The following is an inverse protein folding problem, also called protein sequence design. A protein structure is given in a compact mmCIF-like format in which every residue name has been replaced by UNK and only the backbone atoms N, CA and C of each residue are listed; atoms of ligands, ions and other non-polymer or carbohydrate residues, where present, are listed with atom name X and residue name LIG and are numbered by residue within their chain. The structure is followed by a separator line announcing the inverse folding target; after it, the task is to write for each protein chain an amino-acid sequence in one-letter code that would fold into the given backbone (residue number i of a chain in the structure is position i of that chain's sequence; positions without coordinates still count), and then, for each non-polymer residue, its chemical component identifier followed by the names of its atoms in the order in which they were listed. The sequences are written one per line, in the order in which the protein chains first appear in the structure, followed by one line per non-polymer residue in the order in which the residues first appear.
data_IF_162427193138
#
_entry.id   IF_162427193138
#
_cell.length_a   1.000
_cell.length_b   1.000
_cell.length_c   1.000
_cell.angle_alpha   90.00
_cell.angle_beta   90.00
_cell.angle_gamma   90.00
#
_symmetry.space_group_name_H-M   'P 1'
#
loop_
_entity.id
_entity.type
_entity.pdbx_description
1 polymer ?
2 non-polymer ?
3 non-polymer ?
4 non-polymer ?
5 water ?
#
# COMPACT_ATOMS: atom_id res chain seq x y z
N UNK A 7 12.49 24.52 16.25
CA UNK A 7 12.64 23.03 16.42
C UNK A 7 14.01 22.52 15.90
N UNK A 8 14.82 21.91 16.77
CA UNK A 8 16.26 21.64 16.51
C UNK A 8 16.64 20.15 16.28
N UNK A 9 17.41 19.87 15.19
CA UNK A 9 17.72 18.48 14.74
C UNK A 9 19.06 18.43 13.99
N UNK A 10 19.61 17.21 13.76
CA UNK A 10 20.91 17.09 13.05
C UNK A 10 20.90 17.76 11.66
N UNK A 11 22.00 18.43 11.33
CA UNK A 11 22.06 19.14 10.06
C UNK A 11 22.31 18.16 8.95
N UNK A 12 21.52 18.25 7.88
CA UNK A 12 21.80 17.37 6.75
C UNK A 12 23.08 17.84 6.09
N UNK A 13 23.97 16.92 5.77
CA UNK A 13 25.25 17.30 5.17
C UNK A 13 25.28 16.75 3.75
N UNK A 14 25.47 17.70 2.86
CA UNK A 14 25.37 17.53 1.47
C UNK A 14 26.39 16.52 0.97
N UNK A 15 27.56 16.50 1.63
CA UNK A 15 28.68 15.66 1.21
C UNK A 15 28.81 14.38 2.07
N UNK A 16 27.82 14.07 2.91
CA UNK A 16 27.89 12.87 3.75
C UNK A 16 26.51 12.20 3.79
N UNK A 17 26.09 11.64 2.66
CA UNK A 17 24.80 10.99 2.59
C UNK A 17 24.66 9.93 3.66
N UNK A 18 23.49 9.86 4.27
CA UNK A 18 23.18 8.89 5.33
C UNK A 18 23.13 7.43 4.73
N UNK A 19 22.36 7.21 3.65
CA UNK A 19 22.33 5.91 2.99
C UNK A 19 23.12 5.92 1.70
N UNK A 20 24.20 5.14 1.64
CA UNK A 20 25.05 5.01 0.44
C UNK A 20 24.90 3.63 -0.17
N UNK A 21 24.17 2.75 0.51
CA UNK A 21 24.02 1.36 0.09
C UNK A 21 22.77 1.13 -0.78
N UNK A 22 21.86 2.12 -0.88
CA UNK A 22 20.59 1.89 -1.60
C UNK A 22 20.24 3.13 -2.39
N UNK A 23 19.41 2.93 -3.39
CA UNK A 23 18.86 3.98 -4.19
C UNK A 23 17.72 4.65 -3.34
N UNK A 24 17.88 5.93 -3.10
CA UNK A 24 16.94 6.74 -2.32
C UNK A 24 16.01 7.72 -3.11
N UNK A 25 16.20 7.85 -4.42
CA UNK A 25 15.30 8.61 -5.31
C UNK A 25 15.23 7.86 -6.66
N UNK A 26 14.04 7.82 -7.26
CA UNK A 26 13.89 7.21 -8.55
C UNK A 26 14.39 8.14 -9.67
N UNK A 27 14.52 7.62 -10.89
CA UNK A 27 15.01 8.55 -11.89
C UNK A 27 13.97 9.57 -12.37
N UNK A 28 12.74 9.53 -11.86
CA UNK A 28 11.83 10.65 -12.09
C UNK A 28 11.71 11.48 -10.82
N UNK A 29 12.70 11.32 -9.93
CA UNK A 29 12.85 12.18 -8.76
C UNK A 29 11.76 12.00 -7.69
N UNK A 30 11.21 10.79 -7.60
CA UNK A 30 10.36 10.41 -6.44
C UNK A 30 11.26 9.80 -5.32
N UNK A 31 11.14 10.29 -4.09
CA UNK A 31 11.86 9.63 -2.98
C UNK A 31 11.54 8.09 -2.86
N UNK A 32 12.57 7.29 -2.57
CA UNK A 32 12.42 5.91 -2.17
C UNK A 32 12.65 5.91 -0.68
N UNK A 33 11.61 5.52 0.08
CA UNK A 33 11.53 5.69 1.52
C UNK A 33 12.20 4.53 2.29
N UNK A 34 13.33 4.87 2.89
CA UNK A 34 14.17 3.97 3.67
C UNK A 34 14.47 4.64 4.98
N UNK A 35 14.79 3.83 6.02
CA UNK A 35 15.17 4.42 7.30
C UNK A 35 16.49 5.13 7.07
N UNK A 36 16.61 6.33 7.63
CA UNK A 36 17.79 7.16 7.49
C UNK A 36 17.64 8.17 6.40
N UNK A 37 16.52 8.18 5.67
CA UNK A 37 16.33 9.24 4.69
C UNK A 37 15.44 10.35 5.17
N UNK A 38 14.75 10.14 6.29
CA UNK A 38 13.79 11.08 6.72
C UNK A 38 13.91 11.41 8.23
N UNK A 39 13.59 12.66 8.52
CA UNK A 39 13.44 13.10 9.87
C UNK A 39 11.96 13.22 10.16
N UNK A 40 11.48 12.31 10.94
CA UNK A 40 10.01 12.20 11.24
C UNK A 40 9.51 13.38 12.03
N UNK A 41 10.40 14.04 12.77
CA UNK A 41 9.92 15.26 13.45
C UNK A 41 9.52 16.38 12.53
N UNK A 42 10.34 16.64 11.50
CA UNK A 42 10.01 17.64 10.51
C UNK A 42 8.73 17.26 9.79
N UNK A 43 8.63 16.01 9.31
CA UNK A 43 7.42 15.54 8.56
C UNK A 43 6.14 15.57 9.40
N UNK A 44 6.24 15.20 10.68
CA UNK A 44 5.09 15.17 11.55
C UNK A 44 4.57 16.59 11.68
N UNK A 45 5.49 17.55 11.87
CA UNK A 45 5.03 18.91 11.97
C UNK A 45 4.37 19.41 10.67
N UNK A 46 4.92 19.04 9.54
CA UNK A 46 4.36 19.52 8.28
C UNK A 46 2.97 18.98 8.15
N UNK A 47 2.80 17.67 8.41
CA UNK A 47 1.47 17.08 8.27
C UNK A 47 0.43 17.50 9.32
N UNK A 48 0.90 17.70 10.53
CA UNK A 48 0.01 18.17 11.61
C UNK A 48 -0.52 19.57 11.29
N UNK A 49 0.34 20.42 10.75
CA UNK A 49 -0.09 21.81 10.48
C UNK A 49 -1.22 21.85 9.48
N UNK A 50 -1.39 20.78 8.68
CA UNK A 50 -2.53 20.66 7.79
C UNK A 50 -3.64 19.85 8.41
N UNK A 51 -3.50 19.39 9.65
CA UNK A 51 -4.56 18.54 10.19
C UNK A 51 -4.92 17.35 9.29
N UNK A 52 -3.89 16.71 8.80
CA UNK A 52 -4.01 15.59 7.86
C UNK A 52 -4.76 14.46 8.43
N UNK A 53 -5.72 13.95 7.65
CA UNK A 53 -6.44 12.73 7.97
C UNK A 53 -6.14 11.63 7.01
N UNK A 54 -5.77 10.49 7.58
CA UNK A 54 -5.37 9.34 6.76
C UNK A 54 -6.43 8.28 6.84
N UNK A 55 -6.96 7.83 5.68
CA UNK A 55 -7.84 6.65 5.71
C UNK A 55 -7.09 5.40 5.37
N UNK A 56 -7.40 4.30 6.01
CA UNK A 56 -6.71 3.08 5.73
C UNK A 56 -7.78 2.08 5.42
N UNK A 57 -7.73 1.50 4.21
CA UNK A 57 -8.67 0.48 3.81
C UNK A 57 -8.10 -0.90 3.91
N UNK A 58 -8.92 -1.80 4.38
CA UNK A 58 -8.53 -3.17 4.56
C UNK A 58 -9.78 -4.02 4.30
N UNK A 59 -9.58 -5.08 3.54
CA UNK A 59 -10.67 -6.05 3.28
C UNK A 59 -10.51 -7.26 4.13
N UNK A 60 -11.60 -7.75 4.73
CA UNK A 60 -11.52 -8.97 5.51
C UNK A 60 -12.78 -9.75 5.25
N UNK A 61 -12.71 -10.49 4.16
CA UNK A 61 -13.82 -11.23 3.62
C UNK A 61 -13.63 -12.72 3.95
N UNK A 62 -14.70 -13.33 4.41
CA UNK A 62 -14.75 -14.73 4.85
C UNK A 62 -13.79 -15.02 5.99
N UNK A 63 -12.91 -15.99 5.83
CA UNK A 63 -12.02 -16.33 6.93
C UNK A 63 -11.02 -15.24 7.36
N UNK A 64 -10.80 -14.23 6.52
CA UNK A 64 -9.75 -13.22 6.79
C UNK A 64 -10.14 -12.26 7.93
N UNK A 65 -11.40 -12.38 8.40
CA UNK A 65 -11.81 -11.68 9.60
C UNK A 65 -10.95 -12.03 10.73
N UNK A 66 -10.35 -13.23 10.71
CA UNK A 66 -9.48 -13.67 11.80
C UNK A 66 -8.22 -12.84 11.89
N UNK A 67 -7.82 -12.20 10.79
CA UNK A 67 -6.59 -11.40 10.80
C UNK A 67 -6.74 -9.98 11.40
N UNK A 68 -7.99 -9.54 11.68
CA UNK A 68 -8.25 -8.14 12.03
C UNK A 68 -7.76 -7.76 13.36
N UNK A 69 -7.79 -8.69 14.33
CA UNK A 69 -7.50 -8.25 15.67
C UNK A 69 -6.03 -7.80 15.78
N UNK A 70 -5.12 -8.58 15.23
CA UNK A 70 -3.71 -8.24 15.29
C UNK A 70 -3.42 -7.05 14.33
N UNK A 71 -4.05 -7.03 13.18
CA UNK A 71 -3.88 -5.94 12.25
C UNK A 71 -4.18 -4.63 12.95
N UNK A 72 -5.37 -4.56 13.51
CA UNK A 72 -5.81 -3.34 14.20
C UNK A 72 -5.04 -2.97 15.45
N UNK A 73 -4.71 -3.94 16.30
CA UNK A 73 -3.98 -3.63 17.48
C UNK A 73 -2.61 -3.06 17.15
N UNK A 74 -1.95 -3.66 16.17
CA UNK A 74 -0.60 -3.24 15.80
C UNK A 74 -0.64 -1.93 15.00
N UNK A 75 -1.72 -1.68 14.20
CA UNK A 75 -1.88 -0.35 13.59
C UNK A 75 -1.99 0.72 14.65
N UNK A 76 -2.70 0.45 15.73
CA UNK A 76 -2.82 1.41 16.82
C UNK A 76 -1.46 1.77 17.42
N UNK A 77 -0.52 0.84 17.41
CA UNK A 77 0.80 1.04 17.94
C UNK A 77 1.72 1.76 17.03
N UNK A 78 1.60 1.52 15.73
CA UNK A 78 2.62 1.93 14.77
C UNK A 78 2.19 2.79 13.62
N UNK A 79 0.89 2.85 13.34
CA UNK A 79 0.44 3.46 12.07
C UNK A 79 -0.05 4.91 12.33
N UNK A 80 0.66 5.92 11.81
CA UNK A 80 0.19 7.32 11.81
C UNK A 80 -0.12 7.83 13.20
N UNK A 81 0.61 7.32 14.18
CA UNK A 81 0.35 7.67 15.58
C UNK A 81 0.55 9.19 15.77
N UNK A 82 -0.47 9.86 16.30
CA UNK A 82 -0.45 11.32 16.50
C UNK A 82 -1.28 12.07 15.45
N UNK A 83 -1.63 11.37 14.38
CA UNK A 83 -2.40 11.90 13.25
C UNK A 83 -3.78 11.33 13.26
N UNK A 84 -4.67 11.96 12.53
CA UNK A 84 -6.04 11.52 12.52
C UNK A 84 -6.10 10.37 11.54
N UNK A 85 -6.76 9.31 11.96
CA UNK A 85 -6.84 8.07 11.21
C UNK A 85 -8.30 7.57 11.16
N UNK A 86 -8.72 7.16 9.98
CA UNK A 86 -9.99 6.50 9.80
C UNK A 86 -9.77 5.16 9.16
N UNK A 87 -10.07 4.07 9.88
CA UNK A 87 -9.95 2.74 9.34
C UNK A 87 -11.27 2.47 8.60
N UNK A 88 -11.22 1.93 7.40
CA UNK A 88 -12.39 1.42 6.72
C UNK A 88 -12.21 -0.09 6.55
N UNK A 89 -13.02 -0.86 7.26
CA UNK A 89 -12.91 -2.30 7.20
C UNK A 89 -14.04 -2.75 6.33
N UNK A 90 -13.71 -3.28 5.14
CA UNK A 90 -14.68 -3.92 4.25
C UNK A 90 -14.82 -5.39 4.63
N UNK A 91 -16.05 -5.79 4.94
CA UNK A 91 -16.29 -7.19 5.37
C UNK A 91 -17.69 -7.69 5.04
N UNK A 92 -17.80 -9.01 4.89
CA UNK A 92 -19.10 -9.68 4.68
C UNK A 92 -19.66 -10.08 6.05
N UNK A 93 -18.89 -9.88 7.12
CA UNK A 93 -19.29 -10.24 8.49
C UNK A 93 -19.07 -9.12 9.49
N UNK A 94 -19.96 -8.11 9.51
CA UNK A 94 -19.78 -6.93 10.39
C UNK A 94 -19.66 -7.27 11.85
N UNK A 95 -20.34 -8.32 12.28
CA UNK A 95 -20.31 -8.77 13.66
C UNK A 95 -19.00 -9.41 14.09
N UNK A 96 -18.27 -9.97 13.15
CA UNK A 96 -16.97 -10.54 13.47
C UNK A 96 -15.80 -9.52 13.57
N UNK A 97 -16.06 -8.23 13.35
CA UNK A 97 -14.97 -7.25 13.50
C UNK A 97 -14.65 -7.09 14.99
N UNK A 98 -13.40 -7.31 15.38
CA UNK A 98 -13.14 -7.13 16.82
C UNK A 98 -13.23 -5.65 17.25
N UNK A 99 -13.73 -5.34 18.42
CA UNK A 99 -13.77 -3.97 18.84
C UNK A 99 -12.48 -3.61 19.55
N UNK A 100 -11.56 -3.01 18.83
CA UNK A 100 -10.25 -2.72 19.38
C UNK A 100 -10.33 -1.31 19.90
N UNK A 101 -9.72 -1.08 21.05
CA UNK A 101 -9.70 0.26 21.64
C UNK A 101 -8.71 1.09 20.85
N UNK A 102 -9.13 2.30 20.50
CA UNK A 102 -8.36 3.24 19.66
C UNK A 102 -7.92 4.48 20.44
N UNK A 103 -6.73 4.96 20.12
CA UNK A 103 -6.21 6.24 20.56
C UNK A 103 -7.08 7.40 20.10
N UNK A 104 -6.88 8.56 20.69
CA UNK A 104 -7.67 9.72 20.34
C UNK A 104 -7.47 10.15 18.85
N UNK A 105 -8.55 10.63 18.24
CA UNK A 105 -8.51 11.11 16.87
C UNK A 105 -8.50 10.03 15.83
N UNK A 106 -8.86 8.84 16.26
CA UNK A 106 -8.85 7.68 15.42
C UNK A 106 -10.22 7.02 15.43
N UNK A 107 -10.73 6.62 14.27
CA UNK A 107 -12.02 5.93 14.22
C UNK A 107 -12.02 4.81 13.23
N UNK A 108 -13.06 4.03 13.32
CA UNK A 108 -13.19 2.84 12.47
C UNK A 108 -14.61 2.70 11.98
N UNK A 109 -14.76 2.48 10.67
CA UNK A 109 -16.04 2.24 10.11
C UNK A 109 -16.01 0.87 9.49
N UNK A 110 -17.15 0.20 9.52
CA UNK A 110 -17.31 -1.16 8.99
C UNK A 110 -18.18 -0.99 7.80
N UNK A 111 -17.73 -1.44 6.61
CA UNK A 111 -18.53 -1.36 5.39
C UNK A 111 -18.84 -2.77 4.94
N UNK A 112 -20.11 -3.13 4.94
CA UNK A 112 -20.52 -4.48 4.63
C UNK A 112 -20.50 -4.62 3.16
N UNK A 113 -19.93 -5.68 2.64
CA UNK A 113 -19.91 -5.84 1.19
C UNK A 113 -20.15 -7.31 0.92
N UNK A 114 -20.47 -7.62 -0.34
CA UNK A 114 -20.59 -9.02 -0.76
C UNK A 114 -19.27 -9.77 -0.84
N UNK A 115 -19.34 -11.07 -0.65
CA UNK A 115 -18.19 -11.98 -0.77
C UNK A 115 -18.21 -12.69 -2.14
N UNK A 116 -17.15 -12.53 -2.94
CA UNK A 116 -17.01 -13.32 -4.17
C UNK A 116 -16.49 -14.70 -3.79
N UNK A 117 -16.85 -15.73 -4.56
CA UNK A 117 -16.48 -17.13 -4.23
C UNK A 117 -14.99 -17.38 -4.40
N UNK A 118 -14.46 -17.01 -5.55
CA UNK A 118 -13.03 -17.20 -5.82
C UNK A 118 -12.21 -16.12 -5.09
N UNK A 119 -11.12 -16.58 -4.47
CA UNK A 119 -10.07 -15.75 -3.93
C UNK A 119 -9.55 -14.68 -4.88
N UNK A 120 -9.46 -15.00 -6.18
CA UNK A 120 -8.99 -14.03 -7.20
C UNK A 120 -9.91 -12.85 -7.30
N UNK A 121 -11.21 -13.13 -7.31
CA UNK A 121 -12.20 -12.08 -7.48
C UNK A 121 -12.33 -11.22 -6.23
N UNK A 122 -12.16 -11.82 -5.06
CA UNK A 122 -12.15 -11.07 -3.79
C UNK A 122 -11.00 -10.02 -3.78
N UNK A 123 -9.79 -10.51 -4.09
CA UNK A 123 -8.60 -9.68 -4.30
C UNK A 123 -8.84 -8.65 -5.39
N UNK A 124 -9.33 -9.10 -6.54
CA UNK A 124 -9.46 -8.23 -7.71
C UNK A 124 -10.53 -7.19 -7.52
N UNK A 125 -11.65 -7.55 -6.85
CA UNK A 125 -12.80 -6.64 -6.76
C UNK A 125 -12.57 -5.56 -5.69
N UNK A 126 -11.42 -5.60 -5.00
CA UNK A 126 -11.04 -4.50 -4.11
C UNK A 126 -11.02 -3.12 -4.80
N UNK A 127 -10.37 -3.07 -5.96
CA UNK A 127 -10.29 -1.85 -6.75
C UNK A 127 -11.69 -1.29 -6.99
N UNK A 128 -12.59 -2.17 -7.42
CA UNK A 128 -13.95 -1.71 -7.65
C UNK A 128 -14.52 -1.25 -6.35
N UNK A 129 -14.31 -2.01 -5.28
CA UNK A 129 -14.90 -1.64 -4.02
C UNK A 129 -14.27 -0.39 -3.41
N UNK A 130 -12.97 -0.19 -3.51
CA UNK A 130 -12.37 1.06 -2.99
C UNK A 130 -12.93 2.23 -3.81
N UNK A 131 -13.17 1.94 -5.07
CA UNK A 131 -13.62 2.97 -6.00
C UNK A 131 -15.06 3.56 -5.85
N UNK A 132 -16.17 2.83 -5.85
CA UNK A 132 -16.48 1.54 -5.28
C UNK A 132 -17.94 1.14 -5.68
N UNK A 133 -18.91 1.96 -5.27
CA UNK A 133 -18.79 3.44 -5.14
C UNK A 133 -18.68 4.09 -3.74
N UNK A 134 -17.50 4.05 -3.13
CA UNK A 134 -17.25 4.72 -1.84
C UNK A 134 -16.55 6.02 -2.22
N UNK A 135 -17.31 6.90 -2.87
CA UNK A 135 -16.73 7.92 -3.74
C UNK A 135 -16.65 9.29 -3.07
N UNK A 136 -17.76 10.04 -3.00
CA UNK A 136 -17.74 11.33 -2.27
C UNK A 136 -17.56 11.12 -0.75
N UNK A 137 -17.54 9.86 -0.30
CA UNK A 137 -17.35 9.57 1.13
C UNK A 137 -15.87 9.68 1.52
N UNK A 138 -14.97 8.99 0.80
CA UNK A 138 -13.51 9.12 1.03
C UNK A 138 -13.07 10.57 0.86
N UNK A 139 -13.56 11.21 -0.22
CA UNK A 139 -13.34 12.65 -0.53
C UNK A 139 -13.56 13.64 0.61
N UNK A 140 -14.69 13.51 1.32
CA UNK A 140 -15.00 14.42 2.44
C UNK A 140 -14.32 14.02 3.76
N UNK A 141 -13.93 12.77 3.89
CA UNK A 141 -13.53 12.27 5.20
C UNK A 141 -12.00 12.28 5.45
N UNK A 142 -11.19 12.12 4.40
CA UNK A 142 -9.75 11.96 4.55
C UNK A 142 -9.00 12.67 3.45
N UNK A 143 -7.71 12.94 3.70
CA UNK A 143 -6.81 13.57 2.74
C UNK A 143 -6.08 12.55 1.94
N UNK A 144 -5.71 11.42 2.58
CA UNK A 144 -5.02 10.33 1.92
C UNK A 144 -5.67 9.02 2.19
N UNK A 145 -5.55 8.10 1.25
CA UNK A 145 -6.04 6.75 1.37
C UNK A 145 -4.87 5.81 1.24
N UNK A 146 -4.80 4.88 2.15
CA UNK A 146 -3.76 3.84 2.15
C UNK A 146 -4.49 2.49 2.07
N UNK A 147 -4.08 1.66 1.12
CA UNK A 147 -4.78 0.40 0.81
C UNK A 147 -3.92 -0.78 1.05
N UNK A 148 -4.23 -1.59 2.05
CA UNK A 148 -3.34 -2.71 2.37
C UNK A 148 -4.06 -4.07 2.50
N UNK A 149 -3.27 -5.14 2.42
CA UNK A 149 -3.73 -6.48 2.82
C UNK A 149 -3.97 -6.52 4.34
N UNK A 150 -4.91 -7.40 4.75
CA UNK A 150 -5.27 -7.60 6.15
C UNK A 150 -4.42 -8.67 6.84
N UNK A 151 -3.78 -9.54 6.05
CA UNK A 151 -2.95 -10.65 6.58
C UNK A 151 -1.57 -10.21 7.02
N UNK A 152 -1.51 -9.18 7.87
CA UNK A 152 -0.28 -8.50 8.10
C UNK A 152 -0.27 -8.00 9.48
N UNK A 153 0.89 -7.60 9.93
CA UNK A 153 0.95 -6.88 11.18
C UNK A 153 1.93 -5.76 11.07
N UNK A 154 1.71 -4.70 11.85
CA UNK A 154 2.70 -3.64 12.00
C UNK A 154 3.68 -4.06 13.08
N UNK A 155 4.98 -3.93 12.80
CA UNK A 155 6.07 -4.22 13.77
C UNK A 155 6.98 -3.00 14.05
N UNK A 156 6.79 -1.92 13.28
CA UNK A 156 7.57 -0.71 13.47
C UNK A 156 6.83 0.48 12.76
N UNK A 157 7.36 1.65 13.00
CA UNK A 157 6.80 2.88 12.49
C UNK A 157 6.44 2.84 11.02
N UNK A 158 5.15 3.07 10.75
CA UNK A 158 4.65 3.49 9.44
C UNK A 158 3.91 4.83 9.62
N UNK A 159 4.52 5.90 9.12
CA UNK A 159 3.95 7.23 9.28
C UNK A 159 3.86 8.07 8.02
N UNK A 160 3.84 9.38 8.25
CA UNK A 160 3.50 10.40 7.23
C UNK A 160 4.57 10.52 6.16
N UNK A 161 5.75 9.95 6.44
CA UNK A 161 6.77 9.82 5.44
C UNK A 161 6.29 9.15 4.18
N UNK A 162 5.25 8.31 4.27
CA UNK A 162 4.79 7.61 3.09
C UNK A 162 3.83 8.49 2.27
N UNK A 163 3.32 9.53 2.87
CA UNK A 163 2.27 10.31 2.26
C UNK A 163 2.76 11.22 1.13
N UNK A 164 1.94 11.27 0.07
CA UNK A 164 2.31 11.84 -1.25
C UNK A 164 1.12 11.64 -2.21
N UNK A 165 1.10 12.33 -3.37
CA UNK A 165 -0.04 12.09 -4.22
C UNK A 165 -0.28 10.63 -4.66
N UNK A 166 0.77 9.86 -4.91
CA UNK A 166 0.66 8.48 -5.35
C UNK A 166 1.87 7.69 -4.97
N UNK A 167 1.67 6.57 -4.29
CA UNK A 167 2.82 5.72 -3.96
C UNK A 167 2.52 4.24 -4.18
N UNK A 168 3.61 3.55 -4.51
CA UNK A 168 3.61 2.11 -4.48
C UNK A 168 4.76 1.61 -3.64
N UNK A 169 4.82 0.29 -3.48
CA UNK A 169 5.79 -0.38 -2.59
C UNK A 169 6.51 -1.45 -3.35
N UNK A 170 7.81 -1.46 -3.18
CA UNK A 170 8.63 -2.50 -3.80
C UNK A 170 8.31 -3.87 -3.25
N UNK A 171 7.99 -4.80 -4.15
CA UNK A 171 7.73 -6.22 -3.77
C UNK A 171 9.02 -6.81 -3.20
N UNK A 172 8.96 -7.44 -2.03
CA UNK A 172 10.19 -7.84 -1.32
C UNK A 172 11.00 -8.97 -1.96
N UNK A 173 10.39 -9.67 -2.86
CA UNK A 173 11.07 -10.77 -3.46
C UNK A 173 11.61 -10.37 -4.84
N UNK A 174 11.56 -9.09 -5.19
CA UNK A 174 12.07 -8.66 -6.48
C UNK A 174 12.90 -7.40 -6.48
N UNK A 175 13.14 -6.78 -5.34
CA UNK A 175 13.79 -5.46 -5.32
C UNK A 175 15.23 -5.51 -5.83
N UNK A 176 15.89 -6.67 -5.68
CA UNK A 176 17.26 -6.83 -6.17
C UNK A 176 17.34 -7.41 -7.55
N UNK A 177 16.24 -7.49 -8.28
CA UNK A 177 16.27 -8.17 -9.56
C UNK A 177 16.20 -7.22 -10.73
N UNK A 178 16.48 -7.81 -11.90
CA UNK A 178 16.40 -7.19 -13.19
C UNK A 178 15.01 -7.37 -13.72
N UNK A 179 14.62 -6.53 -14.68
CA UNK A 179 13.22 -6.37 -15.09
C UNK A 179 12.67 -7.54 -15.90
N UNK A 180 13.51 -8.16 -16.70
CA UNK A 180 13.07 -9.36 -17.44
C UNK A 180 12.70 -10.49 -16.49
N UNK A 181 13.25 -10.49 -15.28
CA UNK A 181 12.82 -11.40 -14.26
C UNK A 181 11.50 -10.94 -13.57
N UNK A 182 10.98 -9.75 -13.86
CA UNK A 182 9.77 -9.28 -13.18
C UNK A 182 8.59 -10.04 -13.74
N UNK A 183 7.74 -10.54 -12.87
CA UNK A 183 6.60 -11.26 -13.32
C UNK A 183 5.40 -10.40 -13.69
N UNK A 184 5.65 -9.38 -14.51
CA UNK A 184 4.60 -8.59 -15.12
C UNK A 184 3.76 -9.49 -16.00
N UNK A 185 2.59 -9.02 -16.42
CA UNK A 185 1.84 -9.68 -17.47
C UNK A 185 2.60 -9.49 -18.76
N UNK A 186 2.99 -10.60 -19.38
CA UNK A 186 3.71 -10.56 -20.66
C UNK A 186 2.86 -10.90 -21.90
N UNK A 187 1.57 -11.21 -21.75
CA UNK A 187 0.71 -11.46 -22.92
C UNK A 187 0.07 -10.14 -23.36
N UNK A 188 0.17 -9.81 -24.66
CA UNK A 188 -0.31 -8.52 -25.13
C UNK A 188 -1.79 -8.40 -25.30
N UNK A 189 -2.50 -9.49 -25.14
CA UNK A 189 -3.96 -9.48 -25.12
C UNK A 189 -4.51 -8.84 -23.85
N UNK A 190 -3.71 -8.89 -22.78
CA UNK A 190 -4.08 -8.28 -21.49
C UNK A 190 -3.81 -6.81 -21.44
N UNK A 191 -4.78 -6.04 -20.95
CA UNK A 191 -4.57 -4.65 -20.62
C UNK A 191 -3.39 -4.44 -19.66
N UNK A 192 -2.97 -5.51 -18.98
CA UNK A 192 -1.90 -5.40 -18.01
C UNK A 192 -0.54 -5.59 -18.66
N UNK A 193 -0.54 -5.69 -19.98
CA UNK A 193 0.68 -6.10 -20.71
C UNK A 193 1.75 -5.05 -20.57
N UNK A 194 2.92 -5.49 -20.18
CA UNK A 194 4.13 -4.65 -20.18
C UNK A 194 5.22 -5.35 -21.00
N UNK A 195 5.64 -4.70 -22.10
CA UNK A 195 6.71 -5.26 -22.95
C UNK A 195 7.88 -5.63 -22.12
N UNK A 196 8.64 -6.61 -22.58
CA UNK A 196 9.83 -7.12 -21.86
C UNK A 196 10.98 -6.11 -21.72
N UNK A 197 10.98 -5.06 -22.51
CA UNK A 197 12.07 -4.08 -22.40
C UNK A 197 11.70 -2.85 -21.51
N UNK A 198 10.54 -2.93 -20.83
CA UNK A 198 9.97 -1.80 -20.08
C UNK A 198 9.79 -2.11 -18.62
N UNK A 199 9.60 -1.07 -17.82
CA UNK A 199 9.41 -1.27 -16.38
C UNK A 199 10.48 -0.71 -15.49
N UNK A 200 10.05 -0.03 -14.43
CA UNK A 200 10.97 0.52 -13.45
C UNK A 200 11.22 -0.44 -12.32
N UNK A 201 10.12 -0.86 -11.68
CA UNK A 201 10.14 -1.69 -10.47
C UNK A 201 9.01 -2.72 -10.52
N UNK A 202 9.06 -3.71 -9.63
CA UNK A 202 7.92 -4.60 -9.45
C UNK A 202 7.27 -4.20 -8.15
N UNK A 203 6.07 -3.63 -8.28
CA UNK A 203 5.31 -3.14 -7.11
C UNK A 203 4.42 -4.24 -6.57
N UNK A 204 4.27 -4.25 -5.28
CA UNK A 204 3.47 -5.26 -4.66
C UNK A 204 2.02 -4.80 -4.38
N UNK A 205 1.06 -5.71 -4.60
CA UNK A 205 -0.37 -5.41 -4.51
C UNK A 205 -0.89 -5.09 -3.15
N UNK A 206 -0.16 -5.48 -2.12
CA UNK A 206 -0.56 -5.36 -0.73
C UNK A 206 -0.42 -3.99 -0.05
N UNK A 207 0.13 -2.98 -0.74
CA UNK A 207 0.40 -1.68 -0.07
C UNK A 207 0.62 -0.62 -1.14
N UNK A 208 -0.41 0.15 -1.41
CA UNK A 208 -0.36 1.32 -2.25
C UNK A 208 -1.25 2.40 -1.66
N UNK A 209 -1.10 3.59 -2.20
CA UNK A 209 -1.96 4.70 -1.74
C UNK A 209 -1.64 6.04 -2.29
N UNK A 210 -2.12 7.07 -1.63
CA UNK A 210 -1.99 8.39 -2.18
C UNK A 210 -3.08 9.36 -1.74
N UNK A 211 -3.18 10.48 -2.43
CA UNK A 211 -4.29 11.39 -2.13
C UNK A 211 -5.57 10.63 -2.52
N UNK A 212 -6.73 11.08 -2.06
CA UNK A 212 -7.96 10.34 -2.41
C UNK A 212 -8.26 10.42 -3.95
N UNK A 213 -8.09 11.59 -4.55
CA UNK A 213 -8.23 11.75 -6.01
C UNK A 213 -7.28 10.77 -6.78
N UNK A 214 -6.02 10.61 -6.37
CA UNK A 214 -5.14 9.73 -7.12
C UNK A 214 -5.47 8.26 -6.90
N UNK A 215 -5.90 7.91 -5.71
CA UNK A 215 -6.23 6.51 -5.46
C UNK A 215 -7.56 6.13 -6.15
N UNK A 216 -8.49 7.03 -6.17
CA UNK A 216 -9.68 6.80 -6.98
C UNK A 216 -9.38 6.65 -8.46
N UNK A 217 -8.48 7.47 -9.00
CA UNK A 217 -8.07 7.27 -10.40
C UNK A 217 -7.52 5.92 -10.61
N UNK A 218 -6.57 5.55 -9.75
CA UNK A 218 -5.90 4.31 -9.89
C UNK A 218 -6.90 3.18 -9.87
N UNK A 219 -7.78 3.18 -8.88
CA UNK A 219 -8.65 2.02 -8.63
C UNK A 219 -9.68 1.95 -9.76
N UNK A 220 -10.24 3.11 -10.15
CA UNK A 220 -11.13 3.15 -11.33
C UNK A 220 -10.40 2.61 -12.55
N UNK A 221 -9.18 3.07 -12.83
CA UNK A 221 -8.49 2.49 -14.00
C UNK A 221 -8.23 1.01 -13.90
N UNK A 222 -7.80 0.54 -12.71
CA UNK A 222 -7.46 -0.87 -12.62
C UNK A 222 -8.75 -1.71 -12.81
N UNK A 223 -9.85 -1.22 -12.24
CA UNK A 223 -11.14 -1.90 -12.37
C UNK A 223 -11.60 -1.94 -13.83
N UNK A 224 -11.52 -0.81 -14.53
CA UNK A 224 -11.92 -0.74 -15.97
C UNK A 224 -11.03 -1.68 -16.80
N UNK A 225 -9.74 -1.69 -16.50
CA UNK A 225 -8.83 -2.59 -17.19
C UNK A 225 -9.10 -4.06 -16.90
N UNK A 226 -9.48 -4.41 -15.66
CA UNK A 226 -9.79 -5.83 -15.34
C UNK A 226 -11.07 -6.30 -16.08
N UNK A 227 -12.05 -5.41 -16.23
CA UNK A 227 -13.29 -5.70 -16.94
C UNK A 227 -13.01 -5.96 -18.41
N UNK A 228 -12.09 -5.19 -19.00
CA UNK A 228 -11.78 -5.35 -20.40
C UNK A 228 -11.17 -6.72 -20.60
N UNK A 229 -10.31 -7.12 -19.70
CA UNK A 229 -9.71 -8.43 -19.81
C UNK A 229 -10.71 -9.61 -19.71
N UNK A 230 -11.66 -9.48 -18.80
CA UNK A 230 -12.73 -10.47 -18.53
C UNK A 230 -13.60 -10.64 -19.78
N UNK A 231 -14.17 -9.54 -20.27
CA UNK A 231 -14.82 -9.52 -21.57
C UNK A 231 -13.95 -10.10 -22.71
N UNK A 232 -12.62 -10.09 -22.59
CA UNK A 232 -11.75 -10.73 -23.58
C UNK A 232 -11.32 -12.11 -23.15
N UNK A 233 -11.97 -12.67 -22.13
CA UNK A 233 -11.60 -13.99 -21.66
C UNK A 233 -10.16 -14.20 -21.20
N UNK A 234 -9.55 -13.19 -20.57
CA UNK A 234 -8.20 -13.39 -20.04
C UNK A 234 -8.14 -12.87 -18.61
N UNK A 235 -7.33 -13.53 -17.79
CA UNK A 235 -7.07 -13.13 -16.42
C UNK A 235 -5.56 -12.91 -16.34
N UNK A 236 -5.16 -11.77 -15.79
CA UNK A 236 -3.74 -11.36 -15.76
C UNK A 236 -3.04 -12.25 -14.83
N UNK A 237 -1.79 -12.52 -15.10
CA UNK A 237 -1.07 -13.57 -14.36
C UNK A 237 -1.05 -13.38 -12.82
N UNK A 238 -0.93 -12.14 -12.36
CA UNK A 238 -1.03 -11.88 -10.92
C UNK A 238 -2.13 -10.89 -10.61
N UNK A 239 -3.21 -10.96 -11.39
CA UNK A 239 -4.49 -10.37 -11.01
C UNK A 239 -4.38 -8.85 -10.78
N UNK A 240 -4.74 -8.35 -9.59
CA UNK A 240 -4.74 -6.88 -9.37
C UNK A 240 -3.31 -6.33 -9.34
N UNK A 241 -2.37 -7.11 -8.83
CA UNK A 241 -0.99 -6.70 -8.80
C UNK A 241 -0.48 -6.44 -10.19
N UNK A 242 -0.91 -7.27 -11.14
CA UNK A 242 -0.46 -7.09 -12.52
C UNK A 242 -0.95 -5.74 -13.07
N UNK A 243 -2.22 -5.42 -12.83
CA UNK A 243 -2.80 -4.18 -13.29
C UNK A 243 -2.27 -2.97 -12.54
N UNK A 244 -2.04 -3.13 -11.24
CA UNK A 244 -1.35 -2.08 -10.44
C UNK A 244 0.04 -1.73 -11.05
N UNK A 245 0.81 -2.73 -11.42
CA UNK A 245 2.11 -2.52 -12.00
C UNK A 245 2.06 -1.81 -13.31
N UNK A 246 0.99 -2.08 -14.05
CA UNK A 246 0.87 -1.51 -15.36
C UNK A 246 0.51 -0.05 -15.17
N UNK A 247 -0.39 0.22 -14.21
CA UNK A 247 -0.82 1.60 -13.92
C UNK A 247 0.34 2.47 -13.44
N UNK A 248 1.16 1.90 -12.56
CA UNK A 248 2.29 2.63 -11.97
C UNK A 248 3.51 2.78 -12.93
N UNK A 249 3.53 1.98 -14.01
CA UNK A 249 4.49 2.16 -15.12
C UNK A 249 4.17 3.44 -15.87
N UNK A 250 2.91 3.57 -16.23
CA UNK A 250 2.38 4.69 -16.98
C UNK A 250 2.09 5.93 -16.18
N UNK A 251 1.74 5.78 -14.90
CA UNK A 251 1.51 6.95 -14.01
C UNK A 251 2.47 6.81 -12.88
N UNK A 252 3.65 7.43 -12.97
CA UNK A 252 4.68 7.02 -12.02
C UNK A 252 4.35 7.54 -10.62
N UNK A 253 4.64 6.73 -9.58
CA UNK A 253 4.33 7.16 -8.24
C UNK A 253 5.24 8.34 -7.84
N UNK A 254 4.75 9.21 -6.99
CA UNK A 254 5.53 10.37 -6.49
C UNK A 254 6.35 9.97 -5.23
N UNK A 255 6.06 8.80 -4.65
CA UNK A 255 7.04 8.12 -3.72
C UNK A 255 6.95 6.66 -3.90
N UNK A 256 8.08 5.98 -3.71
CA UNK A 256 8.17 4.52 -3.69
C UNK A 256 8.57 4.11 -2.28
N UNK A 257 7.82 3.23 -1.65
CA UNK A 257 8.24 2.70 -0.37
C UNK A 257 9.22 1.52 -0.56
N UNK A 258 10.26 1.50 0.25
CA UNK A 258 11.19 0.35 0.22
C UNK A 258 10.52 -0.88 0.82
N UNK A 259 11.19 -2.04 0.77
CA UNK A 259 10.62 -3.27 1.31
C UNK A 259 10.55 -3.38 2.83
N UNK A 260 11.15 -2.43 3.54
CA UNK A 260 10.86 -2.24 4.94
C UNK A 260 9.33 -2.21 5.17
N UNK A 261 8.58 -1.68 4.18
CA UNK A 261 7.11 -1.43 4.31
C UNK A 261 6.26 -2.59 3.90
N UNK A 262 6.89 -3.65 3.38
CA UNK A 262 6.26 -4.92 3.05
C UNK A 262 7.24 -6.13 2.98
N UNK A 263 7.30 -6.87 4.07
CA UNK A 263 8.32 -7.87 4.27
C UNK A 263 7.72 -9.16 4.80
N UNK A 264 8.50 -10.22 4.72
CA UNK A 264 8.15 -11.50 5.31
C UNK A 264 9.39 -12.11 5.92
N UNK A 265 9.51 -12.00 7.24
CA UNK A 265 10.75 -12.38 7.88
C UNK A 265 10.99 -13.91 7.78
N UNK A 266 9.92 -14.65 7.66
CA UNK A 266 9.94 -16.12 7.60
C UNK A 266 10.52 -16.56 6.28
N UNK A 267 10.02 -16.03 5.17
CA UNK A 267 10.57 -16.30 3.86
C UNK A 267 11.94 -15.65 3.55
N UNK A 268 12.26 -14.51 4.17
CA UNK A 268 13.33 -13.69 3.66
C UNK A 268 14.36 -13.27 4.70
N UNK A 269 14.10 -13.56 5.96
CA UNK A 269 15.04 -13.24 7.01
C UNK A 269 14.96 -11.74 7.32
N UNK A 270 16.05 -11.25 7.87
CA UNK A 270 16.27 -9.85 8.14
C UNK A 270 17.59 -9.40 7.60
N UNK A 271 17.68 -9.07 6.31
CA UNK A 271 19.01 -8.60 5.86
C UNK A 271 19.41 -7.20 6.38
N UNK A 272 20.73 -6.93 6.28
CA UNK A 272 21.32 -5.72 6.84
C UNK A 272 20.79 -4.47 6.11
N UNK A 273 20.45 -4.63 4.84
CA UNK A 273 19.92 -3.54 4.04
C UNK A 273 18.53 -3.02 4.60
N UNK A 274 17.83 -3.89 5.31
CA UNK A 274 16.64 -3.52 6.09
C UNK A 274 16.92 -3.18 7.52
N UNK A 275 16.98 -1.89 7.84
CA UNK A 275 17.17 -1.46 9.21
C UNK A 275 15.92 -1.53 10.11
N UNK A 276 14.72 -1.55 9.55
CA UNK A 276 13.51 -1.81 10.26
C UNK A 276 12.64 -2.68 9.40
N UNK A 277 11.87 -3.56 10.03
CA UNK A 277 10.83 -4.30 9.36
C UNK A 277 9.52 -3.74 9.92
N UNK A 278 8.81 -3.00 9.10
CA UNK A 278 7.72 -2.15 9.62
C UNK A 278 6.37 -2.84 9.54
N UNK A 279 6.15 -3.57 8.46
CA UNK A 279 4.82 -4.13 8.14
C UNK A 279 5.07 -5.44 7.44
N UNK A 280 4.60 -6.52 8.05
CA UNK A 280 5.00 -7.84 7.63
C UNK A 280 3.87 -8.84 7.57
N UNK A 281 4.03 -9.79 6.66
CA UNK A 281 3.12 -10.91 6.50
C UNK A 281 2.98 -11.76 7.76
N UNK A 282 1.73 -12.15 7.99
CA UNK A 282 1.41 -13.06 9.10
C UNK A 282 1.28 -14.47 8.44
N UNK A 283 1.95 -15.47 9.02
CA UNK A 283 1.84 -16.83 8.48
C UNK A 283 0.41 -17.30 8.25
N UNK A 284 0.17 -17.95 7.11
CA UNK A 284 -1.12 -18.54 6.83
C UNK A 284 -1.05 -19.70 5.81
N UNK A 285 -2.16 -20.43 5.71
CA UNK A 285 -2.41 -21.36 4.59
C UNK A 285 -2.97 -20.58 3.38
X LIG B 1 -0.18 -10.37 -3.70
X LIG B 1 -0.69 -9.06 -3.04
X LIG B 1 -2.19 -8.97 -3.04
X LIG B 1 -2.78 -9.30 -4.41
X LIG B 1 -2.11 -10.58 -4.99
X LIG B 1 -2.51 -11.04 -6.41
X LIG B 1 1.23 -10.40 -3.86
X LIG B 1 -0.21 -9.10 -1.75
X LIG B 1 -2.62 -7.69 -2.65
X LIG B 1 -2.57 -8.16 -5.21
X LIG B 1 -0.71 -10.40 -5.03
X LIG B 1 -2.02 -12.38 -6.62
X LIG B 1 -0.53 -11.23 -3.11
X LIG B 1 -0.27 -8.20 -3.59
X LIG B 1 -2.56 -9.71 -2.32
X LIG B 1 -3.86 -9.48 -4.29
X LIG B 1 -2.35 -11.41 -4.31
X LIG B 1 -3.60 -11.02 -6.52
X LIG B 1 -2.08 -10.37 -7.14
X LIG B 1 1.45 -11.27 -4.32
X LIG B 1 -0.98 -9.07 -1.13
X LIG B 1 -3.28 -7.33 -3.29
X LIG B 1 -2.01 -8.41 -6.00
X LIG B 1 -1.23 -12.52 -6.07
X LIG C 1 -1.73 -10.91 1.68
X LIG D 1 -9.05 -11.28 0.96
X LIG D 1 -10.07 -11.48 1.92
X LIG D 1 -10.68 -12.73 1.94
X LIG D 1 -10.33 -13.73 1.00
X LIG D 1 -9.30 -13.53 0.06
X LIG D 1 -8.66 -12.30 0.04
X LIG D 1 -10.41 -10.60 2.74
X LIG D 1 -10.93 -14.81 1.05
X LIG D 1 -8.39 -9.96 0.94
X LIG D 1 -7.52 -9.79 2.19
X LIG D 1 -7.56 -8.40 2.43
X LIG D 1 -6.18 -10.23 1.68
X LIG D 1 -6.17 -9.67 0.27
X LIG D 1 -7.56 -9.79 -0.25
X LIG D 1 -5.17 -9.61 2.49
X LIG D 1 -5.29 -10.41 -0.76
X LIG D 1 -5.35 -11.83 -0.73
X LIG D 1 -4.16 -12.54 -0.01
X LIG D 1 -3.58 -11.72 1.10
X LIG D 1 -4.74 -13.88 0.20
X LIG D 1 -3.07 -12.73 -1.20
X LIG D 1 -1.56 -12.93 -0.85
X LIG D 1 -1.38 -14.09 0.09
X LIG D 1 -0.90 -13.24 -2.20
X LIG D 1 -1.01 -11.65 -0.21
X LIG D 1 -11.42 -12.91 2.58
X LIG D 1 -9.47 -14.03 -0.79
X LIG D 1 -8.70 -12.12 -0.94
X LIG D 1 -9.14 -9.32 0.90
X LIG D 1 -7.69 -10.17 3.09
X LIG D 1 -8.12 -7.97 1.72
X LIG D 1 -6.33 -11.22 1.65
X LIG D 1 -5.89 -8.71 0.33
X LIG D 1 -5.63 -9.03 3.17
X LIG D 1 -5.55 -10.10 -1.68
X LIG D 1 -4.42 -10.13 -1.16
X LIG E 1 4.96 -14.04 -5.15
X LIG E 1 3.81 -13.58 -4.25
X LIG E 1 2.59 -13.36 -5.08
X LIG E 1 2.92 -12.39 -6.24
X LIG E 1 4.08 -13.00 -7.08
X LIG E 1 4.53 -12.12 -8.27
X LIG E 1 6.09 -13.94 -4.37
X LIG E 1 3.49 -14.58 -3.29
X LIG E 1 1.62 -12.86 -4.22
X LIG E 1 3.27 -11.08 -5.75
X LIG E 1 5.23 -13.21 -6.30
X LIG E 1 5.70 -12.69 -8.83
X LIG E 1 4.79 -15.08 -5.46
X LIG E 1 4.08 -12.65 -3.74
X LIG E 1 2.27 -14.32 -5.51
X LIG E 1 2.03 -12.31 -6.88
X LIG E 1 3.74 -13.96 -7.47
X LIG E 1 3.74 -12.05 -9.02
X LIG E 1 4.75 -11.11 -7.91
X LIG E 1 6.77 -14.33 -4.90
X LIG E 1 2.56 -14.88 -3.47
X LIG E 1 1.23 -12.01 -4.63
X LIG E 1 4.19 -10.90 -6.04
X LIG E 1 6.20 -13.16 -8.15
#
# INVERSE_FOLDING_TARGET
MVSLPRMVYPQPKVLTPCRKDVLVVTPWLAPIVWEGTFNIDILNEQFRLQNTTIGLTVFAIKKYVAFLKLFLETAEKHFMVGHRVHYYVFTDQPAAVPRVTLGTGRQLSVLEVGAYKRWQDVSMRRMEMISDFCERRFLSEVDYLVCVDVDMEFRDHVGVEILTPLFGTLHPSFYGSSREAFTYERRPQSQAYIPKDEGDFYYMGAFFGGSVQEVQRLTRACHQAMMVDQANGIEAVWHDESHLNKYLLRHKPTKVLSPEYLWDQQLLGWPAVLRKLRFTAVPKNHQAVRNPE
GAL C1 C2 C3 C4 C5 C6 O1 O2 O3 O4 O5 O6 H1 H2 H3 H4 H5 H61 H62 HO1 HO2 HO3 HO4 HO6
MN MN
UDP N1 C2 N3 C4 C5 C6 O2 O4 C1' C2' O2' C3' C4' O4' O3' C5' O5' PA O1A O2A O3A PB O1B O2B O3B HN3 H5 H6 H1' H2' HO2' H3' H4' HO3' H5'1 H5'2
GAL C1 C2 C3 C4 C5 C6 O1 O2 O3 O4 O5 O6 H1 H2 H3 H4 H5 H61 H62 HO1 HO2 HO3 HO4 HO6
#
